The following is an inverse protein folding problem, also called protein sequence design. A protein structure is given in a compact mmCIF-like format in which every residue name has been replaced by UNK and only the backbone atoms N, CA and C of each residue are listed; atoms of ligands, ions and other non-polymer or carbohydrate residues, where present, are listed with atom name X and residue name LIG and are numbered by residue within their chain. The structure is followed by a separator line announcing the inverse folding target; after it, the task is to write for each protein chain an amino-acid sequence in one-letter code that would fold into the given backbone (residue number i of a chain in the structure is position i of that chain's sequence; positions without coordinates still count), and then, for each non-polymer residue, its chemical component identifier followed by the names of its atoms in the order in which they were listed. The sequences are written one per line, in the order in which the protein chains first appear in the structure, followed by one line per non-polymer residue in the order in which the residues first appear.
data_IF_165538158280
#
_entry.id   IF_165538158280
#
_cell.length_a   1.000
_cell.length_b   1.000
_cell.length_c   1.000
_cell.angle_alpha   90.00
_cell.angle_beta   90.00
_cell.angle_gamma   90.00
#
_symmetry.space_group_name_H-M   'P 1'
#
loop_
_entity.id
_entity.type
_entity.pdbx_description
1 polymer ?
#
# COMPACT_ATOMS: atom_id res chain seq x y z
N UNK A 1 69.32 10.78 -55.42
CA UNK A 1 68.17 10.57 -53.70
C UNK A 1 66.55 10.01 -54.19
N UNK A 2 66.25 9.99 -54.98
CA UNK A 2 65.25 10.10 -56.00
C UNK A 2 63.88 8.66 -55.42
N UNK A 3 65.26 7.45 -55.04
CA UNK A 3 64.94 6.38 -55.00
C UNK A 3 64.59 6.21 -53.32
N UNK A 4 65.45 6.88 -52.77
CA UNK A 4 65.07 6.71 -51.37
C UNK A 4 64.10 7.26 -50.48
N UNK A 5 63.41 8.47 -51.36
CA UNK A 5 62.22 9.16 -51.12
C UNK A 5 60.55 7.70 -50.80
N UNK A 6 60.95 7.78 -51.98
CA UNK A 6 59.53 6.58 -52.22
C UNK A 6 59.85 4.93 -50.93
N UNK A 7 60.98 4.54 -50.30
CA UNK A 7 61.12 3.95 -50.07
C UNK A 7 60.08 4.24 -48.33
N UNK A 8 60.53 5.73 -48.16
CA UNK A 8 60.11 6.30 -46.79
C UNK A 8 58.35 6.62 -46.67
N UNK A 9 58.08 7.09 -48.04
CA UNK A 9 56.54 6.95 -47.74
C UNK A 9 55.95 5.58 -47.77
N UNK A 10 56.67 4.45 -48.41
CA UNK A 10 56.09 3.38 -48.29
C UNK A 10 55.90 2.61 -47.01
N UNK A 11 56.88 3.05 -45.63
CA UNK A 11 57.22 2.50 -44.61
C UNK A 11 56.06 2.79 -43.52
N UNK A 12 55.85 4.39 -44.04
CA UNK A 12 55.25 4.97 -43.27
C UNK A 12 53.56 4.77 -43.13
N UNK A 13 52.64 4.12 -44.21
CA UNK A 13 51.71 3.06 -44.63
C UNK A 13 51.12 2.08 -44.08
N UNK A 14 52.12 1.47 -43.34
CA UNK A 14 52.33 0.29 -43.37
C UNK A 14 51.69 0.31 -41.52
N UNK A 15 52.37 1.33 -40.74
CA UNK A 15 52.02 1.21 -39.26
C UNK A 15 50.99 1.97 -39.14
N UNK A 16 50.27 2.55 -39.40
CA UNK A 16 48.98 3.15 -39.45
C UNK A 16 47.77 2.06 -38.87
N UNK A 17 47.64 0.96 -38.66
CA UNK A 17 46.32 0.16 -38.39
C UNK A 17 47.03 -0.48 -37.39
N UNK A 18 47.20 0.27 -36.69
CA UNK A 18 46.75 -0.48 -34.99
C UNK A 18 45.45 0.45 -34.82
N UNK A 19 44.50 0.29 -35.39
CA UNK A 19 43.06 0.86 -34.31
C UNK A 19 42.80 0.12 -33.14
N UNK A 20 43.04 0.70 -32.27
CA UNK A 20 42.40 0.25 -30.85
C UNK A 20 40.91 -0.14 -31.12
N UNK A 21 40.27 -1.50 -31.77
CA UNK A 21 39.26 -1.80 -31.03
C UNK A 21 38.61 -1.54 -29.97
N UNK A 22 38.72 -0.11 -29.11
CA UNK A 22 37.81 0.33 -28.21
C UNK A 22 36.37 -0.49 -28.59
N UNK A 23 35.92 -1.52 -28.03
CA UNK A 23 34.67 -1.70 -28.21
C UNK A 23 33.87 -0.50 -26.97
N UNK A 24 33.06 0.18 -28.27
CA UNK A 24 32.01 0.79 -27.66
C UNK A 24 31.21 -0.08 -27.10
N UNK A 25 31.20 -0.28 -25.78
CA UNK A 25 30.22 -0.30 -24.73
C UNK A 25 28.97 0.16 -25.02
N UNK A 26 27.74 -0.92 -26.26
CA UNK A 26 26.87 0.36 -26.24
C UNK A 26 26.12 0.60 -24.77
N UNK A 27 26.01 1.45 -24.66
CA UNK A 27 25.54 2.50 -23.46
C UNK A 27 24.01 2.34 -24.49
N UNK A 28 23.57 1.45 -23.03
CA UNK A 28 22.07 1.13 -23.48
C UNK A 28 21.27 2.54 -23.40
N UNK A 29 20.49 2.98 -23.85
CA UNK A 29 19.60 3.02 -24.05
C UNK A 29 19.36 3.91 -23.30
N UNK A 30 19.53 5.53 -23.57
CA UNK A 30 18.99 6.15 -22.05
C UNK A 30 17.61 6.09 -21.47
N UNK A 31 17.45 5.38 -19.88
CA UNK A 31 16.06 4.85 -19.52
C UNK A 31 14.81 5.98 -19.68
N UNK A 32 13.62 5.95 -20.64
CA UNK A 32 12.84 6.68 -20.90
C UNK A 32 12.75 8.15 -19.57
N UNK A 33 12.85 9.19 -20.08
CA UNK A 33 12.93 9.88 -18.90
C UNK A 33 11.53 9.93 -18.27
N UNK A 34 11.33 9.40 -17.00
CA UNK A 34 10.65 9.46 -16.31
C UNK A 34 9.12 10.64 -16.12
N UNK A 35 8.62 11.06 -17.26
CA UNK A 35 7.66 12.14 -16.75
C UNK A 35 7.67 12.23 -15.70
N UNK A 36 8.20 13.87 -14.62
CA UNK A 36 8.09 13.88 -13.51
C UNK A 36 6.92 14.76 -13.53
N UNK A 37 5.87 14.19 -12.73
CA UNK A 37 4.38 15.41 -12.63
C UNK A 37 4.77 15.74 -11.57
N UNK A 38 4.61 17.41 -11.82
CA UNK A 38 4.46 18.43 -10.67
C UNK A 38 2.97 18.86 -9.97
N UNK A 39 3.31 19.10 -9.09
CA UNK A 39 2.00 19.79 -8.63
C UNK A 39 1.86 21.46 -8.55
N UNK A 40 0.74 21.33 -7.83
CA UNK A 40 0.74 22.97 -7.89
C UNK A 40 1.74 23.50 -7.03
N UNK A 41 2.27 23.65 -6.39
CA UNK A 41 3.95 24.23 -5.54
C UNK A 41 4.71 24.06 -5.83
N UNK A 42 4.71 23.54 -7.36
CA UNK A 42 5.76 22.66 -8.32
C UNK A 42 6.54 21.81 -7.51
N UNK A 43 6.06 20.90 -6.24
CA UNK A 43 6.56 19.52 -5.59
C UNK A 43 6.15 18.05 -6.86
N UNK A 44 7.20 17.46 -6.89
CA UNK A 44 7.31 16.04 -7.52
C UNK A 44 6.21 15.56 -6.56
N UNK A 45 5.20 14.75 -7.86
CA UNK A 45 3.92 13.54 -7.29
C UNK A 45 4.83 12.42 -6.67
N UNK A 46 4.21 12.37 -5.27
CA UNK A 46 5.20 11.22 -4.15
C UNK A 46 4.43 10.08 -4.87
N UNK A 47 5.35 9.01 -4.79
CA UNK A 47 4.72 7.57 -5.22
C UNK A 47 3.45 6.88 -4.62
N UNK A 48 3.74 7.39 -2.73
CA UNK A 48 1.98 7.06 -2.46
C UNK A 48 0.85 7.29 -3.28
N UNK A 49 1.11 8.57 -4.20
CA UNK A 49 -0.32 8.44 -5.11
C UNK A 49 -0.74 7.70 -5.67
N UNK A 50 0.08 6.89 -6.22
CA UNK A 50 -0.12 5.83 -7.37
C UNK A 50 0.19 4.38 -6.96
N UNK A 51 0.95 4.35 -5.58
CA UNK A 51 1.58 2.99 -5.16
C UNK A 51 1.12 2.83 -3.44
N UNK A 52 0.30 1.61 -3.49
CA UNK A 52 0.32 0.99 -1.79
C UNK A 52 1.40 1.49 -1.26
N UNK A 53 1.75 2.10 -0.16
CA UNK A 53 2.63 1.94 1.21
C UNK A 53 2.80 0.92 1.66
N UNK A 54 3.57 -0.01 1.58
CA UNK A 54 4.04 -1.28 2.56
C UNK A 54 4.40 -1.00 3.75
N UNK A 55 4.17 -1.12 4.66
CA UNK A 55 4.63 -1.41 6.18
C UNK A 55 4.66 -2.74 7.37
N UNK A 56 4.83 -3.11 8.01
CA UNK A 56 4.74 -4.34 9.31
C UNK A 56 3.90 -3.82 10.25
N UNK A 57 3.78 -2.77 10.06
CA UNK A 57 3.39 -2.06 11.96
C UNK A 57 1.94 -0.96 11.29
N UNK A 58 2.25 -0.51 10.09
CA UNK A 58 1.11 0.13 9.88
C UNK A 58 0.18 0.05 8.44
N UNK A 59 -0.93 0.53 8.29
CA UNK A 59 -1.99 0.14 7.25
C UNK A 59 -1.76 1.84 6.86
N UNK A 60 -1.87 1.98 5.26
CA UNK A 60 -1.63 3.21 4.50
C UNK A 60 -2.52 3.05 3.74
N UNK A 61 -3.85 4.16 3.26
CA UNK A 61 -4.78 4.50 2.74
C UNK A 61 -4.38 5.97 2.40
N UNK A 62 -4.51 6.40 0.41
CA UNK A 62 -4.36 7.71 0.10
C UNK A 62 -6.15 8.18 -0.34
N UNK A 63 -6.45 9.24 -0.06
CA UNK A 63 -7.57 9.90 -0.45
C UNK A 63 -7.60 10.92 -1.66
N UNK A 64 -8.40 11.06 -2.24
CA UNK A 64 -8.52 12.20 -3.24
C UNK A 64 -9.42 13.75 -3.05
N UNK A 65 -9.56 14.68 -3.25
CA UNK A 65 -10.72 15.45 -3.05
C UNK A 65 -10.59 17.05 -4.18
N UNK A 66 -11.39 17.04 -5.13
CA UNK A 66 -11.08 18.65 -5.64
C UNK A 66 -12.69 18.82 -5.39
N UNK A 67 -12.71 20.39 -4.66
CA UNK A 67 -13.97 20.76 -4.65
C UNK A 67 -13.54 22.54 -4.98
N UNK A 68 -14.52 23.30 -3.86
CA UNK A 68 -14.55 24.88 -4.31
C UNK A 68 -13.69 25.17 -3.71
N UNK A 69 -12.58 25.03 -3.05
CA UNK A 69 -11.70 25.51 -2.52
C UNK A 69 -10.78 24.29 -2.03
N UNK A 70 -9.31 24.63 -1.69
CA UNK A 70 -8.12 23.88 -0.47
C UNK A 70 -9.11 23.35 0.13
N UNK A 71 -9.52 23.71 0.94
CA UNK A 71 -9.58 23.41 2.57
C UNK A 71 -10.70 22.09 2.66
N UNK A 72 -11.64 22.10 1.85
CA UNK A 72 -12.24 21.45 0.99
C UNK A 72 -12.08 20.34 0.60
N UNK A 73 -11.05 21.10 -0.17
CA UNK A 73 -10.56 19.30 -1.07
C UNK A 73 -9.87 18.81 0.00
N UNK A 74 -9.54 19.12 0.92
CA UNK A 74 -8.42 18.71 1.95
C UNK A 74 -9.41 17.94 3.09
N UNK A 75 -10.53 18.08 3.40
CA UNK A 75 -11.34 17.44 4.26
C UNK A 75 -12.27 16.58 3.35
N UNK A 76 -12.14 16.59 2.05
CA UNK A 76 -12.56 15.57 1.28
C UNK A 76 -11.73 14.03 1.41
N UNK A 77 -10.78 14.91 0.44
CA UNK A 77 -9.80 13.77 0.66
C UNK A 77 -9.62 13.03 2.04
N UNK A 78 -9.42 13.39 2.89
CA UNK A 78 -8.78 13.07 4.30
C UNK A 78 -10.45 11.84 4.21
N UNK A 79 -11.46 12.41 4.57
CA UNK A 79 -12.84 11.48 4.37
C UNK A 79 -12.73 10.41 3.52
N UNK A 80 -12.43 10.33 2.45
CA UNK A 80 -12.00 9.06 1.69
C UNK A 80 -10.96 8.15 1.84
N UNK A 81 -10.07 8.54 2.14
CA UNK A 81 -9.07 8.03 3.17
C UNK A 81 -9.37 6.81 4.09
N UNK A 82 -9.92 7.77 5.03
CA UNK A 82 -10.72 7.55 6.37
C UNK A 82 -11.52 6.23 5.64
N UNK A 83 -12.51 6.16 4.64
CA UNK A 83 -13.30 5.17 4.22
C UNK A 83 -12.82 4.23 3.64
N UNK A 84 -11.59 4.37 3.03
CA UNK A 84 -10.65 2.96 2.62
C UNK A 84 -10.79 2.22 3.53
N UNK A 85 -9.32 3.05 4.78
CA UNK A 85 -9.55 2.19 6.09
C UNK A 85 -10.33 1.32 6.60
N UNK A 86 -11.77 2.03 6.57
CA UNK A 86 -12.87 1.44 7.37
C UNK A 86 -13.34 0.34 6.69
N UNK A 87 -12.88 0.18 5.10
CA UNK A 87 -13.59 -0.73 4.17
C UNK A 87 -12.65 -1.70 4.65
N UNK A 88 -11.50 -1.70 4.25
CA UNK A 88 -10.11 -2.97 4.51
C UNK A 88 -10.37 -3.75 5.71
N UNK A 89 -10.73 -2.67 7.17
CA UNK A 89 -10.91 -2.98 8.11
C UNK A 89 -12.12 -4.12 8.21
N UNK A 90 -13.02 -3.09 7.88
CA UNK A 90 -14.64 -4.28 7.79
C UNK A 90 -13.63 -5.57 6.88
N UNK A 91 -13.73 -5.19 5.73
CA UNK A 91 -13.44 -6.47 4.78
C UNK A 91 -12.57 -7.87 5.78
N UNK A 92 -11.46 -7.68 6.08
CA UNK A 92 -10.62 -8.19 7.42
C UNK A 92 -10.96 -9.00 8.49
N UNK A 93 -11.78 -8.16 9.16
CA UNK A 93 -12.93 -8.64 10.02
C UNK A 93 -13.61 -9.57 9.60
N UNK A 94 -14.85 -9.50 8.55
CA UNK A 94 -15.27 -10.33 7.60
C UNK A 94 -14.84 -11.29 7.13
N UNK A 95 -13.92 -11.19 6.80
CA UNK A 95 -13.05 -13.09 6.17
C UNK A 95 -12.75 -13.77 7.60
N UNK A 96 -11.89 -13.19 8.59
CA UNK A 96 -11.64 -13.65 9.61
C UNK A 96 -13.25 -14.90 10.44
N UNK A 97 -13.80 -13.92 10.77
CA UNK A 97 -14.97 -13.83 11.28
C UNK A 97 -15.82 -15.47 10.77
N UNK A 98 -16.13 -15.37 9.06
CA UNK A 98 -16.57 -16.23 8.03
C UNK A 98 -15.62 -17.37 7.98
N UNK A 99 -14.52 -17.29 7.97
CA UNK A 99 -13.42 -18.05 8.17
C UNK A 99 -13.84 -19.41 9.14
N UNK A 100 -13.61 -18.31 10.15
CA UNK A 100 -14.04 -19.77 11.80
C UNK A 100 -15.61 -20.02 11.68
N UNK A 101 -16.64 -18.97 11.12
CA UNK A 101 -17.86 -20.06 11.28
C UNK A 101 -18.10 -21.38 10.27
N UNK A 102 -17.16 -21.08 9.18
CA UNK A 102 -17.68 -22.09 8.49
C UNK A 102 -16.53 -23.15 8.55
N UNK A 103 -15.76 -23.09 9.37
CA UNK A 103 -14.98 -24.05 10.13
C UNK A 103 -15.49 -24.42 11.39
N UNK A 104 -16.42 -23.73 12.29
CA UNK A 104 -17.15 -24.47 13.57
C UNK A 104 -18.26 -24.83 12.76
N UNK A 105 -18.71 -25.16 11.31
CA UNK A 105 -19.69 -26.39 10.90
C UNK A 105 -21.18 -25.68 11.19
N UNK A 106 -21.09 -24.37 11.78
CA UNK A 106 -22.09 -23.54 12.05
C UNK A 106 -22.96 -22.56 10.77
N UNK A 107 -22.93 -23.06 9.67
CA UNK A 107 -23.52 -22.44 8.60
C UNK A 107 -24.83 -21.68 8.24
N UNK A 108 -25.83 -22.41 9.69
CA UNK A 108 -27.01 -22.00 9.66
C UNK A 108 -27.62 -20.90 10.52
N UNK A 109 -26.89 -20.27 11.19
CA UNK A 109 -27.09 -19.02 12.61
C UNK A 109 -26.67 -17.68 12.16
N UNK A 110 -28.01 -17.55 11.61
CA UNK A 110 -28.44 -16.15 11.40
C UNK A 110 -28.08 -15.05 12.38
N UNK A 111 -28.06 -15.44 13.77
CA UNK A 111 -27.53 -14.89 14.58
C UNK A 111 -26.24 -14.32 14.66
N UNK A 112 -25.05 -14.96 13.80
CA UNK A 112 -24.08 -14.96 13.59
C UNK A 112 -23.88 -13.75 12.41
N UNK A 113 -24.64 -14.00 11.77
CA UNK A 113 -24.22 -13.20 10.51
C UNK A 113 -24.97 -11.59 10.98
N UNK A 114 -25.89 -11.44 11.91
CA UNK A 114 -25.84 -10.11 13.09
C UNK A 114 -25.27 -9.76 13.47
N UNK A 115 -24.79 -10.91 14.52
CA UNK A 115 -23.58 -10.41 14.94
C UNK A 115 -22.11 -10.11 13.98
N UNK A 116 -22.00 -10.17 13.46
CA UNK A 116 -20.84 -9.98 12.22
C UNK A 116 -21.12 -8.71 11.84
N UNK A 117 -22.01 -8.35 11.44
CA UNK A 117 -22.51 -6.78 10.71
C UNK A 117 -22.19 -6.07 11.50
N UNK A 118 -23.37 -5.90 13.19
CA UNK A 118 -22.67 -5.36 14.52
C UNK A 118 -21.60 -4.83 15.07
N UNK A 119 -20.74 -6.24 14.89
CA UNK A 119 -19.33 -6.16 15.56
C UNK A 119 -18.70 -5.51 14.10
N UNK A 120 -18.67 -5.74 13.01
CA UNK A 120 -17.51 -5.02 11.96
C UNK A 120 -18.12 -3.60 11.98
N UNK A 121 -18.83 -3.36 11.87
CA UNK A 121 -19.28 -1.43 12.15
C UNK A 121 -19.12 -1.47 13.40
N UNK A 122 -18.90 -1.84 14.82
CA UNK A 122 -18.62 -1.19 15.68
C UNK A 122 -16.37 -0.88 15.72
N UNK A 123 -15.52 -1.72 14.96
CA UNK A 123 -14.48 -2.13 14.88
C UNK A 123 -14.15 -1.27 13.90
N UNK A 124 -15.17 -1.02 13.03
CA UNK A 124 -14.75 0.27 12.04
C UNK A 124 -14.79 1.34 12.80
N UNK A 125 -15.52 1.84 13.36
CA UNK A 125 -15.57 3.20 14.25
C UNK A 125 -15.30 3.57 15.12
N UNK A 126 -15.07 1.81 16.15
CA UNK A 126 -13.90 2.81 17.07
C UNK A 126 -12.33 3.06 16.40
N UNK A 127 -11.90 1.98 15.19
CA UNK A 127 -10.62 2.09 14.89
C UNK A 127 -10.68 3.41 14.22
N UNK A 128 -11.15 4.47 13.45
CA UNK A 128 -10.88 5.50 13.21
C UNK A 128 -10.71 6.63 13.96
N UNK A 129 -10.58 6.50 15.10
CA UNK A 129 -9.66 7.42 16.19
C UNK A 129 -8.55 7.08 15.72
N UNK A 130 -8.11 6.42 15.64
CA UNK A 130 -6.32 5.86 15.64
C UNK A 130 -5.93 6.34 14.26
N UNK A 131 -6.73 7.10 13.05
CA UNK A 131 -6.38 7.62 11.39
C UNK A 131 -5.41 9.01 11.63
N UNK A 132 -4.10 8.86 11.45
CA UNK A 132 -3.91 10.14 10.97
C UNK A 132 -3.20 10.35 9.67
N UNK A 133 -3.05 11.87 9.88
CA UNK A 133 -2.73 12.43 8.39
C UNK A 133 -1.08 12.56 8.43
N UNK A 134 -0.58 11.59 7.44
CA UNK A 134 1.17 11.56 7.31
C UNK A 134 1.48 12.72 6.25
N UNK A 135 1.13 12.77 5.00
CA UNK A 135 1.52 13.42 3.87
C UNK A 135 0.27 14.03 2.81
N UNK A 136 0.51 15.31 2.19
CA UNK A 136 -0.16 16.02 1.33
C UNK A 136 0.39 16.49 -0.06
N UNK A 137 -0.21 15.83 -0.77
CA UNK A 137 0.31 16.78 -2.13
C UNK A 137 -1.30 17.59 -2.70
N UNK A 138 -0.70 18.22 -3.68
CA UNK A 138 -1.98 19.93 -4.53
C UNK A 138 -1.31 18.99 -6.08
N UNK A 139 -2.24 18.57 -6.94
CA UNK A 139 -1.62 17.91 -8.45
C UNK A 139 -2.09 19.68 -8.60
N UNK A 140 -1.58 19.81 -10.48
CA UNK A 140 -1.33 20.81 -10.59
C UNK A 140 -2.75 21.36 -11.03
N UNK A 141 -4.03 20.52 -10.70
CA UNK A 141 -5.34 21.30 -11.00
C UNK A 141 -5.81 21.79 -9.55
N UNK A 142 -5.52 21.82 -8.52
CA UNK A 142 -6.12 22.07 -7.17
C UNK A 142 -6.58 21.24 -6.31
N UNK A 143 -6.74 19.93 -7.05
CA UNK A 143 -6.96 18.91 -6.32
C UNK A 143 -5.81 18.69 -5.36
N UNK A 144 -6.88 17.88 -4.67
CA UNK A 144 -5.63 17.22 -3.28
C UNK A 144 -5.59 15.67 -2.43
N UNK A 145 -4.96 15.57 -2.58
CA UNK A 145 -4.19 13.97 -2.17
C UNK A 145 -3.83 14.30 -0.69
N UNK A 146 -4.43 13.21 -0.12
CA UNK A 146 -4.00 12.94 1.46
C UNK A 146 -3.76 11.80 1.59
N UNK A 147 -2.22 11.14 1.96
CA UNK A 147 -2.09 9.86 2.71
C UNK A 147 -2.10 9.59 4.15
N UNK A 148 -3.18 8.94 4.15
CA UNK A 148 -3.63 8.40 5.78
C UNK A 148 -3.18 7.02 6.29
N UNK A 149 -2.64 7.26 7.80
CA UNK A 149 -1.65 5.82 8.22
C UNK A 149 -3.04 5.82 9.52
N UNK A 150 -2.67 4.41 9.93
CA UNK A 150 -3.28 3.69 11.15
C UNK A 150 -2.04 2.47 11.42
N UNK A 151 -2.23 2.41 12.97
CA UNK A 151 -1.69 1.55 13.54
C UNK A 151 -2.56 0.26 13.76
N UNK A 152 -1.38 -1.17 13.19
CA UNK A 152 -2.30 -2.33 13.02
C UNK A 152 -2.53 -2.82 14.21
N UNK A 153 -1.72 -2.33 15.21
CA UNK A 153 -2.21 -2.65 16.82
C UNK A 153 -3.30 -2.12 17.56
N UNK A 154 -3.59 -1.09 16.58
CA UNK A 154 -5.18 -0.47 17.10
C UNK A 154 -6.19 -1.03 16.61
N UNK A 155 -5.80 -1.65 15.15
CA UNK A 155 -7.04 -2.79 14.61
C UNK A 155 -7.31 -3.71 15.43
N UNK A 156 -6.27 -4.46 16.06
CA UNK A 156 -6.09 -5.18 16.39
C UNK A 156 -6.96 -5.66 17.80
N UNK A 157 -6.69 -4.64 18.65
CA UNK A 157 -6.97 -4.15 19.66
C UNK A 157 -8.78 -3.63 19.81
N UNK A 158 -9.11 -3.14 18.60
CA UNK A 158 -10.10 -3.11 18.58
C UNK A 158 -10.94 -3.92 18.20
N UNK A 159 -10.35 -5.08 17.65
CA UNK A 159 -10.95 -6.48 17.13
C UNK A 159 -10.92 -7.14 18.46
N UNK A 160 -10.51 -6.89 19.58
CA UNK A 160 -10.92 -8.04 20.66
C UNK A 160 -12.45 -8.36 21.26
N UNK A 161 -13.18 -7.27 21.38
CA UNK A 161 -14.79 -7.26 21.64
C UNK A 161 -15.50 -7.72 21.01
N UNK A 162 -15.36 -7.77 19.60
CA UNK A 162 -15.89 -8.62 18.35
C UNK A 162 -15.63 -10.34 18.22
N UNK A 163 -13.77 -10.69 18.58
CA UNK A 163 -13.80 -12.20 18.88
C UNK A 163 -14.17 -12.33 19.62
N UNK A 164 -14.35 -11.73 21.19
CA UNK A 164 -15.14 -12.68 22.31
C UNK A 164 -16.58 -12.77 21.81
N UNK A 165 -17.56 -11.97 21.47
CA UNK A 165 -18.93 -12.33 21.27
C UNK A 165 -19.21 -13.23 20.25
N UNK A 166 -18.05 -13.58 19.38
CA UNK A 166 -18.22 -14.19 18.62
C UNK A 166 -18.29 -16.19 19.08
N UNK A 167 -16.95 -15.54 19.95
CA UNK A 167 -16.39 -17.09 20.79
C UNK A 167 -17.42 -17.44 21.78
N UNK A 168 -18.19 -16.06 22.29
CA UNK A 168 -19.32 -16.78 23.24
C UNK A 168 -20.94 -17.39 22.78
N UNK A 169 -20.80 -16.65 21.36
CA UNK A 169 -22.29 -17.26 20.56
C UNK A 169 -22.34 -18.46 19.69
N UNK A 170 -21.29 -19.06 19.69
CA UNK A 170 -20.76 -19.97 18.99
C UNK A 170 -20.08 -21.33 19.52
N UNK A 171 -19.35 -20.87 20.74
CA UNK A 171 -18.88 -22.01 21.55
C UNK A 171 -19.28 -22.46 22.95
N UNK A 172 -19.39 -23.61 23.11
CA UNK A 172 -19.64 -23.72 24.64
C UNK A 172 -18.24 -23.06 25.18
N UNK A 173 -18.97 -22.39 26.85
CA UNK A 173 -18.16 -22.05 27.58
C UNK A 173 -16.81 -22.00 27.73
N UNK A 174 -16.14 -23.49 28.05
CA UNK A 174 -15.31 -24.24 28.16
C UNK A 174 -14.17 -23.89 27.18
N UNK A 175 -15.08 -23.94 25.85
CA UNK A 175 -13.99 -23.93 24.66
C UNK A 175 -13.99 -22.17 23.69
N UNK A 176 -14.48 -21.51 24.28
CA UNK A 176 -14.96 -19.94 23.81
C UNK A 176 -13.81 -18.97 23.62
N UNK A 177 -12.48 -19.64 24.94
CA UNK A 177 -11.13 -18.77 25.46
C UNK A 177 -10.30 -19.07 24.07
N UNK A 178 -10.38 -20.32 23.74
CA UNK A 178 -9.73 -21.04 22.64
C UNK A 178 -10.36 -20.13 21.45
N UNK A 179 -11.22 -20.36 21.32
CA UNK A 179 -12.09 -19.94 20.27
C UNK A 179 -11.09 -18.35 19.63
N UNK A 180 -11.54 -17.38 21.19
CA UNK A 180 -11.14 -15.82 20.36
C UNK A 180 -9.72 -16.12 20.53
N UNK A 181 -8.80 -16.96 21.25
CA UNK A 181 -7.78 -16.64 20.53
C UNK A 181 -7.13 -17.03 19.73
N UNK A 182 -7.68 -17.93 18.84
CA UNK A 182 -7.48 -18.29 17.37
C UNK A 182 -8.42 -17.59 16.26
N UNK A 183 -9.21 -17.11 16.94
CA UNK A 183 -9.52 -15.92 15.86
C UNK A 183 -8.86 -14.31 16.15
N UNK A 184 -8.24 -13.77 17.48
CA UNK A 184 -7.41 -12.89 17.44
C UNK A 184 -5.74 -13.23 16.38
N UNK A 185 -5.27 -14.26 17.06
CA UNK A 185 -4.53 -14.83 16.28
C UNK A 185 -4.71 -14.54 14.10
N UNK A 186 -5.68 -15.02 13.90
CA UNK A 186 -5.92 -15.40 12.47
C UNK A 186 -6.22 -14.05 12.09
N UNK A 187 -6.56 -13.22 12.95
CA UNK A 187 -6.67 -11.67 12.24
C UNK A 187 -5.47 -10.86 12.19
N UNK A 188 -4.69 -10.88 13.02
CA UNK A 188 -3.27 -10.66 13.36
C UNK A 188 -2.54 -10.96 12.13
N UNK A 189 -2.34 -12.26 12.09
CA UNK A 189 -1.80 -12.97 10.48
C UNK A 189 -2.20 -12.55 8.92
N UNK A 190 -3.51 -11.75 9.16
CA UNK A 190 -4.47 -11.54 8.32
C UNK A 190 -3.75 -10.12 8.00
N UNK A 191 -3.66 -8.96 8.79
CA UNK A 191 -3.25 -7.68 8.78
C UNK A 191 -1.69 -7.52 7.99
N UNK A 192 -1.03 -8.86 8.79
CA UNK A 192 0.13 -8.93 8.21
C UNK A 192 0.98 -8.95 6.96
N UNK A 193 -0.14 -9.77 6.48
CA UNK A 193 -0.07 -9.87 5.18
C UNK A 193 -1.12 -9.32 4.32
N UNK A 194 -1.76 -8.60 4.41
CA UNK A 194 -2.65 -7.93 3.51
C UNK A 194 -1.79 -6.63 2.75
N UNK A 195 -0.63 -5.96 3.18
CA UNK A 195 0.21 -5.27 2.50
C UNK A 195 1.18 -6.01 1.75
N UNK A 196 1.44 -6.90 1.69
CA UNK A 196 2.81 -7.87 0.92
C UNK A 196 2.67 -7.87 -0.67
#
# INVERSE_FOLDING_TARGET
MKKLLIVLVALVMVLGLTGCASAKKDAAPPAPAKKVILGADGVPQPDWVYKTVASQDMHYESGYGKMSNKQISIKRATVEAKNKIAAWINTSVKEVIITYVNDAGSKDNRQAMDAMETISQQVAEATLSGVTTEEMWIDADGGVWVLCSIPLANIEQSFEPAAEAVAEAFVESDAAAAANAKMKDAFANLLKNADR
#
